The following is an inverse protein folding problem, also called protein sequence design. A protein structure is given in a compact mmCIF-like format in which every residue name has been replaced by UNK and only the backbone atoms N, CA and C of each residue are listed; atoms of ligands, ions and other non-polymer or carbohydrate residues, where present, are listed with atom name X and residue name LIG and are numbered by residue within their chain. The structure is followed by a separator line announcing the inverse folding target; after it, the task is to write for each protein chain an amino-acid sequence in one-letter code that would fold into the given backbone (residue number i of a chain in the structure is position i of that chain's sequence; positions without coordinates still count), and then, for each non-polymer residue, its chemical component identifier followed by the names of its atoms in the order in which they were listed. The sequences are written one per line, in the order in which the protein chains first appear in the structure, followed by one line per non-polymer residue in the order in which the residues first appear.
data_IF_978834219424
#
_entry.id   IF_978834219424
#
_cell.length_a   1.000
_cell.length_b   1.000
_cell.length_c   1.000
_cell.angle_alpha   90.00
_cell.angle_beta   90.00
_cell.angle_gamma   90.00
#
_symmetry.space_group_name_H-M   'P 1'
#
loop_
_entity.id
_entity.type
_entity.pdbx_description
1 polymer ?
#
# COMPACT_ATOMS: atom_id res chain seq x y z
N UNK A 1 15.00 19.96 -3.62
CA UNK A 1 13.67 20.78 -2.81
C UNK A 1 13.62 20.56 -1.72
N UNK A 2 13.69 21.30 -0.46
CA UNK A 2 13.60 20.84 1.35
C UNK A 2 12.14 20.59 1.42
N UNK A 3 12.32 19.54 2.72
CA UNK A 3 11.18 19.29 2.91
C UNK A 3 10.24 19.94 3.57
N UNK A 4 10.61 21.05 4.23
CA UNK A 4 9.61 22.14 4.48
C UNK A 4 9.20 22.78 3.28
N UNK A 5 9.42 22.82 2.37
CA UNK A 5 9.08 23.52 1.12
C UNK A 5 7.70 22.58 0.32
N UNK A 6 8.30 21.35 0.73
CA UNK A 6 7.51 19.90 -0.01
C UNK A 6 6.28 20.37 0.58
N UNK A 7 6.10 20.34 2.20
CA UNK A 7 4.86 20.25 3.11
C UNK A 7 4.22 21.17 2.87
N UNK A 8 4.50 22.46 2.21
CA UNK A 8 4.06 23.93 2.34
C UNK A 8 2.98 23.45 0.58
N UNK A 9 3.65 22.90 -0.13
CA UNK A 9 2.93 22.64 -1.30
C UNK A 9 1.84 21.49 -1.01
N UNK A 10 2.38 20.55 -0.17
CA UNK A 10 1.46 19.85 0.10
C UNK A 10 0.00 20.36 0.78
N UNK A 11 -0.04 21.13 1.73
CA UNK A 11 -0.54 22.30 2.44
C UNK A 11 -1.65 22.63 1.21
N UNK A 12 -1.03 23.47 0.16
CA UNK A 12 -1.65 23.99 -0.87
C UNK A 12 -2.46 22.65 -1.60
N UNK A 13 -1.49 21.75 -1.52
CA UNK A 13 -2.28 21.00 -2.71
C UNK A 13 -3.85 20.32 -1.88
N UNK A 14 -3.72 20.19 -0.81
CA UNK A 14 -5.01 19.25 0.17
C UNK A 14 -5.89 20.77 -0.01
N UNK A 15 -5.79 21.87 0.11
CA UNK A 15 -7.03 22.98 0.08
C UNK A 15 -7.67 23.16 -1.40
N UNK A 16 -6.55 22.69 -2.34
CA UNK A 16 -6.76 22.90 -3.80
C UNK A 16 -7.70 21.81 -4.18
N UNK A 17 -7.06 20.88 -3.59
CA UNK A 17 -8.13 19.44 -4.10
C UNK A 17 -9.51 19.33 -3.18
N UNK A 18 -9.50 19.83 -1.82
CA UNK A 18 -10.51 19.79 -1.58
C UNK A 18 -11.77 20.65 -1.70
N UNK A 19 -11.45 22.25 -1.95
CA UNK A 19 -12.11 23.04 -2.56
C UNK A 19 -12.69 22.14 -4.03
N UNK A 20 -11.60 21.80 -5.35
CA UNK A 20 -12.11 21.50 -6.49
C UNK A 20 -13.12 20.34 -6.51
N UNK A 21 -12.20 19.13 -6.15
CA UNK A 21 -12.74 18.04 -6.21
C UNK A 21 -13.67 17.10 -4.92
N UNK A 22 -13.46 18.15 -4.01
CA UNK A 22 -13.81 17.43 -2.56
C UNK A 22 -13.20 16.28 -1.98
N UNK A 23 -12.12 16.07 -2.60
CA UNK A 23 -10.95 15.14 -1.84
C UNK A 23 -10.98 15.93 -0.65
N UNK A 24 -10.73 14.37 0.15
CA UNK A 24 -10.54 14.49 1.51
C UNK A 24 -9.11 14.76 1.85
N UNK A 25 -8.81 15.91 2.62
CA UNK A 25 -6.86 16.07 2.84
C UNK A 25 -6.59 14.99 3.60
N UNK A 26 -6.91 14.19 4.49
CA UNK A 26 -6.21 12.76 4.51
C UNK A 26 -5.98 12.07 4.08
N UNK A 27 -6.83 12.18 3.29
CA UNK A 27 -6.54 10.93 1.48
C UNK A 27 -4.99 11.22 0.58
N UNK A 28 -5.22 12.83 0.40
CA UNK A 28 -3.72 13.26 -0.24
C UNK A 28 -2.90 13.26 0.61
N UNK A 29 -2.67 13.22 2.11
CA UNK A 29 -1.48 13.08 2.38
C UNK A 29 -1.15 11.68 2.57
N UNK A 30 -2.28 10.76 2.52
CA UNK A 30 -1.44 9.30 2.78
C UNK A 30 -0.98 8.60 1.55
N UNK A 31 -1.33 8.98 0.34
CA UNK A 31 -1.51 8.51 -1.08
C UNK A 31 -0.89 9.25 -2.08
N UNK A 32 -0.65 10.91 -2.17
CA UNK A 32 0.33 11.12 -2.96
C UNK A 32 1.87 11.50 -2.13
N UNK A 33 2.71 11.29 -3.51
CA UNK A 33 3.89 11.96 -3.79
C UNK A 33 4.27 12.66 -4.17
N UNK A 34 5.48 14.01 -3.98
CA UNK A 34 5.77 14.70 -4.72
C UNK A 34 6.56 14.48 -5.96
N UNK A 35 6.64 14.22 -6.97
CA UNK A 35 7.33 13.92 -8.05
C UNK A 35 8.67 15.19 -8.71
N UNK A 36 8.33 16.28 -8.83
CA UNK A 36 8.47 17.27 -9.19
C UNK A 36 8.15 18.59 -9.69
N UNK A 37 8.54 19.20 -10.49
CA UNK A 37 8.27 20.44 -11.22
C UNK A 37 8.02 20.30 -12.63
N UNK A 38 6.99 20.42 -13.89
CA UNK A 38 6.71 20.25 -15.15
C UNK A 38 7.15 22.08 -15.59
N UNK A 39 6.80 21.70 -16.77
CA UNK A 39 6.97 23.51 -17.85
C UNK A 39 8.00 24.41 -17.93
N UNK A 40 7.74 25.51 -18.55
CA UNK A 40 8.77 26.33 -18.69
C UNK A 40 8.38 28.11 -18.22
N UNK A 41 9.01 28.54 -17.46
CA UNK A 41 8.70 30.15 -17.34
C UNK A 41 7.42 29.82 -16.03
N UNK A 42 6.22 30.92 -17.03
CA UNK A 42 5.46 30.97 -16.49
C UNK A 42 4.47 30.03 -15.99
N UNK A 43 4.69 28.65 -17.46
CA UNK A 43 3.59 27.55 -16.98
C UNK A 43 4.43 26.29 -16.02
N UNK A 44 4.84 26.62 -15.08
CA UNK A 44 5.38 25.99 -14.59
C UNK A 44 4.81 25.57 -13.63
N UNK A 45 4.42 23.49 -13.16
CA UNK A 45 3.42 23.20 -12.59
C UNK A 45 4.15 22.22 -11.66
N UNK A 46 3.57 22.07 -10.26
CA UNK A 46 4.36 21.49 -9.17
C UNK A 46 3.28 19.49 -9.53
N UNK A 47 3.87 18.45 -9.76
CA UNK A 47 3.27 17.20 -10.02
C UNK A 47 3.69 16.49 -9.01
N UNK A 48 2.06 15.78 -8.44
CA UNK A 48 2.25 14.56 -7.55
C UNK A 48 1.60 13.50 -8.16
N UNK A 49 1.91 12.81 -7.42
CA UNK A 49 1.47 11.20 -8.13
C UNK A 49 0.94 10.43 -6.44
N UNK A 50 0.04 9.20 -6.99
CA UNK A 50 -0.21 8.25 -5.95
C UNK A 50 1.25 7.43 -6.16
N UNK A 51 0.76 7.11 -4.53
CA UNK A 51 1.61 5.76 -4.82
C UNK A 51 1.35 4.56 -5.11
N UNK A 52 -0.03 3.92 -5.73
CA UNK A 52 -0.64 2.73 -5.65
C UNK A 52 -0.94 3.00 -7.28
N UNK A 53 -1.68 3.92 -7.98
CA UNK A 53 -1.77 4.31 -9.09
C UNK A 53 -0.66 5.02 -9.91
N UNK A 54 -0.74 5.39 -11.19
CA UNK A 54 -0.41 6.50 -11.90
C UNK A 54 -0.80 7.41 -11.92
N UNK A 55 -2.26 8.22 -10.98
CA UNK A 55 -3.26 9.05 -11.00
C UNK A 55 -1.99 10.45 -10.62
N UNK A 56 -2.31 11.49 -11.29
CA UNK A 56 -1.44 12.90 -11.16
C UNK A 56 -2.31 13.87 -10.95
N UNK A 57 -1.91 14.71 -10.13
CA UNK A 57 -2.19 16.33 -9.72
C UNK A 57 -1.34 16.98 -10.43
N UNK A 58 -1.46 18.24 -11.14
CA UNK A 58 -0.77 19.19 -11.30
C UNK A 58 -1.11 20.37 -10.29
N UNK A 59 -0.05 20.98 -9.57
CA UNK A 59 -0.20 21.98 -8.49
C UNK A 59 0.22 23.32 -9.55
N UNK A 60 -0.66 24.33 -9.92
CA UNK A 60 -0.31 25.58 -9.85
C UNK A 60 -1.02 26.94 -9.37
N UNK A 61 0.02 27.16 -8.45
CA UNK A 61 0.00 28.03 -7.41
C UNK A 61 -1.02 27.45 -6.51
N UNK A 62 -2.48 28.11 -6.23
CA UNK A 62 -3.49 27.45 -5.65
C UNK A 62 -4.18 26.35 -6.50
N UNK A 63 -4.22 26.44 -7.93
CA UNK A 63 -5.23 25.37 -8.49
C UNK A 63 -4.37 23.97 -8.93
N UNK A 64 -5.49 23.13 -8.63
CA UNK A 64 -4.86 21.63 -8.95
C UNK A 64 -5.83 21.40 -10.19
N UNK A 65 -5.05 20.57 -11.38
CA UNK A 65 -5.71 20.10 -12.48
C UNK A 65 -5.28 18.85 -12.04
N UNK A 66 -6.86 17.49 -12.12
CA UNK A 66 -6.40 15.86 -12.39
C UNK A 66 -5.90 15.98 -13.61
N UNK A 67 -4.62 14.94 -13.90
CA UNK A 67 -4.24 15.10 -15.37
C UNK A 67 -4.64 13.64 -15.70
N UNK A 68 -6.17 14.05 -16.17
CA UNK A 68 -6.66 12.48 -16.84
C UNK A 68 -6.03 11.82 -17.68
N UNK A 69 -5.32 12.32 -18.54
CA UNK A 69 -4.49 11.97 -20.00
C UNK A 69 -3.32 12.19 -19.34
N UNK A 70 -1.86 11.75 -19.27
CA UNK A 70 -0.51 11.76 -19.19
C UNK A 70 -0.21 10.48 -19.34
N UNK A 71 -0.16 9.81 -20.89
CA UNK A 71 0.61 9.03 -21.32
C UNK A 71 -0.53 8.06 -21.96
N UNK A 72 -0.41 6.37 -22.17
CA UNK A 72 -1.77 6.03 -22.41
C UNK A 72 -2.35 5.31 -21.42
N UNK A 73 -2.29 5.46 -20.70
CA UNK A 73 -3.67 5.36 -19.97
C UNK A 73 -4.92 5.96 -19.24
N UNK A 74 -5.50 5.68 -19.21
CA UNK A 74 -6.60 6.95 -18.69
C UNK A 74 -6.12 6.59 -16.77
N UNK A 75 -5.69 7.99 -16.72
CA UNK A 75 -5.61 8.17 -14.98
C UNK A 75 -6.74 8.93 -14.80
N UNK A 76 -7.52 8.84 -12.85
CA UNK A 76 -8.25 9.21 -12.57
C UNK A 76 -9.75 8.34 -13.58
N UNK A 77 -10.26 7.44 -12.55
CA UNK A 77 -11.58 6.71 -12.83
C UNK A 77 -12.54 7.69 -11.45
N UNK A 78 -13.71 6.96 -12.06
CA UNK A 78 -14.77 7.61 -10.94
C UNK A 78 -14.77 7.12 -9.73
N UNK A 79 -13.97 5.57 -10.55
CA UNK A 79 -14.21 5.14 -8.49
C UNK A 79 -12.97 5.69 -7.71
N UNK A 80 -11.88 5.99 -8.47
CA UNK A 80 -10.77 6.27 -7.87
C UNK A 80 -11.13 8.00 -7.14
N UNK A 81 -11.62 8.76 -7.96
CA UNK A 81 -12.31 10.26 -7.51
C UNK A 81 -13.07 10.01 -6.46
N UNK A 82 -14.16 9.06 -6.58
CA UNK A 82 -14.94 8.27 -5.36
C UNK A 82 -13.80 7.74 -3.82
N UNK A 83 -13.03 7.35 -4.31
CA UNK A 83 -12.20 6.70 -2.74
C UNK A 83 -11.58 8.08 -2.16
N UNK A 84 -11.24 9.15 -2.96
CA UNK A 84 -10.72 10.33 -2.91
C UNK A 84 -11.43 11.24 -1.93
N UNK A 85 -12.81 10.92 -2.20
CA UNK A 85 -13.80 11.83 -1.50
C UNK A 85 -13.99 11.25 -0.22
N UNK A 86 -13.77 10.12 0.15
CA UNK A 86 -14.74 9.21 1.20
C UNK A 86 -13.96 10.17 2.51
N UNK A 87 -14.95 9.67 3.39
CA UNK A 87 -15.02 10.87 4.82
C UNK A 87 -13.91 10.26 5.72
N UNK A 88 -13.97 10.57 6.66
CA UNK A 88 -13.29 10.44 7.58
C UNK A 88 -13.32 8.86 8.36
N UNK A 89 -14.89 8.77 8.55
CA UNK A 89 -15.34 7.52 9.37
C UNK A 89 -14.94 5.98 8.32
N UNK A 90 -14.85 6.18 6.92
CA UNK A 90 -14.96 5.47 5.55
C UNK A 90 -13.61 5.56 5.85
N UNK A 91 -12.39 6.36 6.10
CA UNK A 91 -10.76 6.33 5.97
C UNK A 91 -10.63 5.04 7.53
N UNK A 92 -11.22 5.39 8.63
CA UNK A 92 -10.90 5.15 9.88
C UNK A 92 -11.35 3.35 9.65
N UNK A 93 -12.81 3.44 8.83
CA UNK A 93 -12.85 1.95 8.95
C UNK A 93 -12.42 1.29 7.86
N UNK A 94 -11.33 1.84 6.69
CA UNK A 94 -10.73 0.84 6.15
C UNK A 94 -9.17 0.70 6.60
N UNK A 95 -8.62 1.50 8.02
CA UNK A 95 -7.64 1.46 8.17
C UNK A 95 -7.66 -0.13 9.49
N UNK A 96 -9.22 0.46 9.91
CA UNK A 96 -9.52 -0.75 11.13
C UNK A 96 -9.74 -1.75 10.51
N UNK A 97 -9.98 -2.27 9.01
CA UNK A 97 -10.84 -3.54 8.49
C UNK A 97 -9.37 -3.88 8.53
N UNK A 98 -7.88 -3.35 7.67
CA UNK A 98 -6.86 -3.50 7.55
C UNK A 98 -6.14 -4.02 8.69
N UNK A 99 -6.03 -3.48 9.88
CA UNK A 99 -5.26 -3.72 11.26
C UNK A 99 -6.19 -5.23 11.16
N UNK A 100 -7.49 -5.61 11.05
CA UNK A 100 -8.37 -6.58 11.81
C UNK A 100 -7.49 -7.75 11.38
N UNK A 101 -7.65 -7.63 9.33
CA UNK A 101 -7.00 -8.45 8.87
C UNK A 101 -5.21 -8.76 9.12
N UNK A 102 -4.67 -7.97 9.21
CA UNK A 102 -3.07 -8.23 9.60
C UNK A 102 -2.88 -9.02 11.11
N UNK A 103 -4.29 -8.63 11.82
CA UNK A 103 -4.28 -9.17 13.18
C UNK A 103 -4.56 -10.59 12.91
N UNK A 104 -5.79 -10.75 12.17
CA UNK A 104 -6.39 -11.79 12.41
C UNK A 104 -4.78 -12.84 11.30
N UNK A 105 -4.46 -12.59 10.55
CA UNK A 105 -3.65 -13.20 9.74
C UNK A 105 -1.98 -13.72 10.49
N UNK A 106 -1.89 -12.51 11.06
CA UNK A 106 -0.16 -12.99 12.53
C UNK A 106 -1.06 -14.34 12.89
N UNK A 107 -2.05 -13.96 13.85
CA UNK A 107 -3.05 -15.04 14.39
C UNK A 107 -3.19 -16.19 13.87
N UNK A 108 -3.45 -16.78 12.75
CA UNK A 108 -3.86 -17.62 11.98
C UNK A 108 -3.20 -18.87 12.66
N UNK A 109 -3.48 -20.24 12.89
CA UNK A 109 -2.71 -20.99 12.68
C UNK A 109 -1.60 -21.35 11.58
N UNK A 110 -2.09 -21.48 10.09
CA UNK A 110 -2.00 -20.87 9.04
C UNK A 110 -0.20 -20.52 9.07
N UNK A 111 -0.68 -19.15 9.64
CA UNK A 111 0.75 -18.01 9.26
C UNK A 111 1.60 -18.42 10.40
N UNK A 112 1.04 -19.21 11.50
CA UNK A 112 1.44 -19.10 12.87
C UNK A 112 2.70 -20.99 12.67
N UNK A 113 2.58 -21.64 11.65
CA UNK A 113 3.21 -22.82 11.36
C UNK A 113 3.44 -22.71 10.59
N UNK A 114 3.78 -21.78 9.38
CA UNK A 114 4.31 -21.72 8.33
C UNK A 114 5.55 -20.14 8.52
N UNK A 115 5.21 -19.38 9.95
CA UNK A 115 5.82 -18.43 9.66
C UNK A 115 7.96 -18.12 9.43
N UNK A 116 7.52 -19.41 10.34
CA UNK A 116 9.79 -19.53 10.03
C UNK A 116 9.86 -19.91 8.93
N UNK A 117 9.77 -20.35 7.95
CA UNK A 117 9.91 -21.08 6.56
C UNK A 117 9.55 -19.76 5.89
N UNK A 118 8.32 -18.81 6.00
CA UNK A 118 8.42 -17.41 5.47
C UNK A 118 9.41 -16.47 5.28
N UNK A 119 9.60 -16.38 6.99
CA UNK A 119 10.85 -15.29 7.39
C UNK A 119 12.36 -15.83 6.47
N UNK A 120 12.65 -17.00 6.28
CA UNK A 120 13.89 -17.54 5.74
C UNK A 120 14.27 -16.93 4.60
N UNK A 121 12.82 -15.91 4.22
CA UNK A 121 13.37 -15.62 2.62
C UNK A 121 13.74 -14.34 2.83
N UNK A 122 13.64 -13.37 3.72
CA UNK A 122 13.68 -12.18 3.88
C UNK A 122 15.34 -11.97 4.71
N UNK A 123 16.40 -11.02 3.35
CA UNK A 123 17.57 -10.94 4.00
C UNK A 123 17.98 -9.93 5.13
N UNK A 124 16.85 -9.50 5.82
CA UNK A 124 17.06 -8.96 6.96
C UNK A 124 16.45 -9.66 8.13
N UNK A 125 16.04 -10.70 7.87
CA UNK A 125 16.10 -12.09 8.98
C UNK A 125 17.39 -12.90 9.29
N UNK A 126 17.30 -13.34 10.68
CA UNK A 126 18.22 -13.19 11.51
C UNK A 126 19.06 -15.06 10.53
N UNK A 127 18.08 -15.98 10.08
CA UNK A 127 18.01 -17.04 9.74
C UNK A 127 17.71 -16.88 7.90
N UNK A 128 18.08 -15.87 7.53
CA UNK A 128 17.94 -15.80 5.83
C UNK A 128 18.92 -17.00 5.09
N UNK A 129 18.43 -17.46 4.39
CA UNK A 129 18.64 -18.52 3.56
C UNK A 129 19.16 -18.03 2.23
N UNK A 130 20.56 -17.92 1.54
CA UNK A 130 21.08 -17.10 0.60
C UNK A 130 20.52 -18.36 -0.74
N UNK A 131 19.78 -17.77 -2.35
CA UNK A 131 19.35 -18.30 -3.08
C UNK A 131 18.36 -19.06 -3.18
N UNK A 132 17.86 -18.95 -2.43
CA UNK A 132 15.99 -19.75 -2.32
C UNK A 132 15.54 -18.19 -3.60
N UNK A 133 13.73 -18.75 -3.67
CA UNK A 133 13.15 -17.87 -4.07
C UNK A 133 12.45 -17.18 -3.36
N UNK A 134 12.66 -15.67 -4.04
CA UNK A 134 11.92 -14.56 -3.38
C UNK A 134 10.71 -14.90 -2.72
N UNK A 135 10.35 -13.69 -1.66
CA UNK A 135 9.07 -14.35 -0.37
C UNK A 135 7.96 -14.44 -0.86
N UNK A 136 7.34 -13.52 -2.01
CA UNK A 136 6.58 -13.45 -2.83
C UNK A 136 6.01 -15.07 -3.08
N UNK A 137 6.94 -15.26 -4.15
CA UNK A 137 7.04 -16.52 -4.70
C UNK A 137 6.90 -17.94 -3.81
N UNK A 138 7.84 -17.82 -3.10
CA UNK A 138 7.72 -18.56 -1.96
C UNK A 138 6.32 -18.85 -1.18
N UNK A 139 5.93 -17.78 -0.87
CA UNK A 139 4.49 -17.94 -0.27
C UNK A 139 3.48 -18.53 -1.38
N UNK A 140 3.67 -17.69 -2.92
CA UNK A 140 2.52 -18.21 -3.93
C UNK A 140 2.70 -19.88 -3.49
N UNK A 141 3.89 -20.47 -3.95
CA UNK A 141 3.86 -21.86 -3.81
C UNK A 141 3.49 -22.44 -2.17
N UNK A 142 3.63 -21.89 -1.45
CA UNK A 142 3.00 -22.56 -0.41
C UNK A 142 1.38 -22.74 -0.42
N UNK A 143 1.11 -21.41 -0.92
CA UNK A 143 -0.16 -21.44 -1.08
C UNK A 143 -0.96 -22.48 -1.68
N UNK A 144 -0.31 -22.84 -3.01
CA UNK A 144 -0.25 -23.72 -4.02
C UNK A 144 -0.22 -24.74 -3.50
N UNK A 145 0.75 -25.48 -2.74
CA UNK A 145 0.69 -26.45 -1.95
C UNK A 145 -0.24 -27.30 -1.12
N UNK A 146 -0.50 -26.24 -0.21
CA UNK A 146 -1.60 -26.06 0.75
C UNK A 146 -3.11 -26.23 -0.04
N UNK A 147 -3.36 -25.69 -0.99
CA UNK A 147 -4.64 -25.61 -1.86
C UNK A 147 -4.51 -27.48 -2.03
N UNK A 148 -3.80 -28.02 -3.03
CA UNK A 148 -3.65 -29.34 -3.74
C UNK A 148 -3.75 -30.15 -2.11
N UNK A 149 -3.03 -30.20 -1.05
CA UNK A 149 -3.54 -30.68 -0.14
C UNK A 149 -4.65 -30.74 0.71
N UNK A 150 -5.62 -29.99 -0.13
CA UNK A 150 -6.82 -29.38 0.97
C UNK A 150 -6.71 -29.09 2.26
N UNK A 151 -6.01 -28.00 2.50
CA UNK A 151 -5.42 -28.09 3.74
C UNK A 151 -6.43 -26.75 4.38
N UNK A 152 -7.28 -27.78 5.35
CA UNK A 152 -8.38 -27.25 6.22
C UNK A 152 -8.01 -25.14 6.61
N UNK A 153 -6.88 -25.05 7.29
CA UNK A 153 -6.09 -23.81 7.50
C UNK A 153 -6.28 -22.82 6.48
N UNK A 154 -5.97 -22.90 5.36
CA UNK A 154 -6.01 -22.09 4.25
C UNK A 154 -7.53 -22.28 3.54
N UNK A 155 -8.44 -23.01 3.44
CA UNK A 155 -9.80 -23.02 3.13
C UNK A 155 -10.16 -21.74 4.56
N UNK A 156 -10.46 -21.95 5.56
CA UNK A 156 -10.42 -20.78 6.89
C UNK A 156 -9.60 -19.40 6.54
N UNK A 157 -9.03 -19.85 6.48
CA UNK A 157 -8.18 -18.14 6.31
C UNK A 157 -8.71 -17.59 4.58
N UNK A 158 -8.95 -18.44 3.42
CA UNK A 158 -9.51 -17.86 2.50
C UNK A 158 -11.30 -17.03 2.67
N UNK A 159 -11.29 -18.22 2.90
CA UNK A 159 -13.10 -17.65 3.47
C UNK A 159 -12.74 -16.35 4.66
N UNK A 160 -12.33 -16.33 5.41
CA UNK A 160 -11.97 -15.04 6.36
C UNK A 160 -11.41 -14.03 5.80
N UNK A 161 -10.62 -13.90 4.58
CA UNK A 161 -9.93 -13.07 3.52
C UNK A 161 -11.08 -12.61 2.48
N UNK A 162 -12.07 -13.36 2.73
CA UNK A 162 -13.49 -12.82 0.84
C UNK A 162 -12.41 -13.45 0.33
N UNK A 163 -11.01 -14.47 -0.50
CA UNK A 163 -10.48 -14.22 -1.66
C UNK A 163 -9.82 -15.68 -1.18
N UNK A 164 -9.98 -16.42 -2.95
CA UNK A 164 -9.79 -17.14 -2.98
C UNK A 164 -8.45 -17.35 -4.51
N UNK A 165 -7.81 -16.27 -4.78
CA UNK A 165 -7.11 -15.58 -5.52
C UNK A 165 -5.64 -15.88 -4.45
N UNK A 166 -4.39 -16.94 -5.26
CA UNK A 166 -3.75 -17.38 -4.92
C UNK A 166 -2.23 -16.33 -3.89
N UNK A 167 -2.21 -15.36 -5.39
CA UNK A 167 -1.31 -13.88 -5.35
C UNK A 167 -2.05 -12.96 -4.05
N UNK A 168 -3.24 -13.10 -3.76
CA UNK A 168 -3.89 -12.07 -2.71
C UNK A 168 -3.57 -12.82 -1.69
N UNK A 169 -4.25 -14.11 -1.42
CA UNK A 169 -3.69 -14.73 -0.12
C UNK A 169 -2.35 -14.85 0.36
N UNK A 170 -1.56 -14.86 -0.69
CA UNK A 170 0.08 -15.14 -0.62
C UNK A 170 0.61 -13.62 -0.30
N UNK A 171 0.00 -12.58 -0.80
CA UNK A 171 0.51 -10.94 0.03
C UNK A 171 0.08 -10.60 1.28
N UNK A 172 -1.30 -11.19 1.06
CA UNK A 172 -1.28 -11.46 3.11
C UNK A 172 -1.15 -12.07 3.81
N UNK A 173 -0.83 -13.16 3.51
CA UNK A 173 0.11 -14.01 4.95
C UNK A 173 1.68 -13.72 4.60
N UNK A 174 2.28 -12.95 3.84
CA UNK A 174 3.23 -12.03 4.28
C UNK A 174 3.51 -10.84 4.95
N UNK A 175 2.18 -9.91 5.19
CA UNK A 175 2.09 -8.96 5.44
C UNK A 175 2.88 -8.72 7.20
N UNK A 176 2.55 -9.90 7.98
CA UNK A 176 2.98 -9.87 9.01
C UNK A 176 4.84 -10.15 9.42
N UNK A 177 5.20 -10.38 8.20
CA UNK A 177 6.83 -10.50 8.33
C UNK A 177 7.55 -9.74 8.34
N UNK A 178 7.15 -8.14 7.95
CA UNK A 178 7.47 -6.87 8.08
C UNK A 178 8.00 -6.74 9.77
N UNK A 179 6.52 -7.03 10.40
CA UNK A 179 6.83 -6.99 11.85
C UNK A 179 7.42 -7.68 13.10
N UNK A 180 7.55 -8.67 12.13
CA UNK A 180 8.41 -9.39 12.79
C UNK A 180 10.14 -9.61 12.80
N UNK A 181 10.66 -9.11 11.23
CA UNK A 181 11.40 -8.41 11.08
C UNK A 181 12.33 -7.21 11.94
N UNK A 182 10.65 -6.45 11.99
CA UNK A 182 11.50 -4.51 12.92
C UNK A 182 11.52 -5.22 14.21
N UNK A 183 10.52 -6.20 14.98
CA UNK A 183 10.84 -6.67 16.59
C UNK A 183 12.12 -7.30 16.65
N UNK A 184 13.17 -8.23 16.03
CA UNK A 184 13.75 -9.11 15.52
C UNK A 184 15.19 -7.92 15.92
N UNK A 185 15.09 -6.89 14.78
CA UNK A 185 15.98 -5.74 14.33
C UNK A 185 16.03 -4.96 15.83
N UNK A 186 14.88 -5.14 16.71
CA UNK A 186 15.10 -3.74 17.94
C UNK A 186 15.58 -4.61 18.90
N UNK A 187 15.12 -6.02 18.92
CA UNK A 187 15.49 -6.82 20.41
C UNK A 187 17.16 -7.35 19.80
N UNK A 188 17.78 -7.05 18.58
CA UNK A 188 19.37 -7.09 18.44
C UNK A 188 20.16 -6.48 18.60
N UNK A 189 18.87 -4.63 18.86
CA UNK A 189 19.75 -3.19 19.00
C UNK A 189 19.67 -3.39 20.73
N UNK A 190 18.90 -3.89 21.34
CA UNK A 190 18.91 -4.01 22.35
C UNK A 190 20.15 -4.61 23.64
#
# INVERSE_FOLDING_TARGET
MSPAKIEELFDLLRAACARQFRFNPRRITASMRYVGKEGHGKDMVHVFRDASTHSQIALDSTFATLREKHGDKPHWTEAEKAHYQNTDAEIDAEIAAKKAELEFTRNSALYQDHKAELLTHYKDWPGYVPGVTNPREAARLLIATLAEAKDPRLTAFAEHMGSNDPEHLAHLLLAPCHLEIEASKAAAAS
#
